data_IF_379751123889
#
_entry.id   IF_379751123889
#
_cell.length_a   1.000
_cell.length_b   1.000
_cell.length_c   1.000
_cell.angle_alpha   90.00
_cell.angle_beta   90.00
_cell.angle_gamma   90.00
#
_symmetry.space_group_name_H-M   'P 1'
#
loop_
_entity.id
_entity.type
_entity.pdbx_description
1 polymer ?
#
# COMPACT_ATOMS: atom_id res chain seq x y z
N UNK A 1 -68.14 26.22 -22.86
CA UNK A 1 -68.56 25.76 -22.06
C UNK A 1 -67.19 25.13 -21.16
N UNK A 2 -66.26 25.64 -20.20
CA UNK A 2 -65.30 25.40 -19.93
C UNK A 2 -65.26 24.98 -18.75
N UNK A 3 -64.77 23.78 -18.71
CA UNK A 3 -64.49 23.40 -17.18
C UNK A 3 -63.29 23.13 -16.31
N UNK A 4 -63.63 23.90 -15.34
CA UNK A 4 -62.56 24.43 -14.32
C UNK A 4 -61.93 22.98 -13.89
N UNK A 5 -60.71 22.49 -13.74
CA UNK A 5 -60.03 21.26 -12.83
C UNK A 5 -59.45 21.94 -11.54
N UNK A 6 -60.08 21.52 -10.24
CA UNK A 6 -58.92 22.04 -9.01
C UNK A 6 -57.13 21.47 -8.97
N UNK A 7 -56.62 22.80 -8.82
CA UNK A 7 -55.24 22.57 -8.20
C UNK A 7 -55.01 21.36 -7.13
N UNK A 8 -54.61 20.48 -7.51
CA UNK A 8 -54.38 19.25 -5.84
C UNK A 8 -52.83 19.94 -5.46
N UNK A 9 -53.11 21.38 -4.37
CA UNK A 9 -51.86 21.10 -3.70
C UNK A 9 -51.21 20.48 -3.45
N UNK A 10 -49.49 20.16 -3.55
CA UNK A 10 -49.26 18.89 -3.10
C UNK A 10 -48.49 19.41 -1.71
N UNK A 11 -49.06 19.26 -1.24
CA UNK A 11 -48.43 19.61 0.58
C UNK A 11 -46.81 19.44 0.63
N UNK A 12 -45.80 20.47 0.54
CA UNK A 12 -44.43 20.61 0.56
C UNK A 12 -44.13 19.83 1.98
N UNK A 13 -44.31 18.65 2.06
CA UNK A 13 -43.45 18.11 3.13
C UNK A 13 -41.55 17.95 2.97
N UNK A 14 -41.23 19.46 3.39
CA UNK A 14 -39.77 19.97 3.76
C UNK A 14 -39.38 18.89 4.80
N UNK A 15 -39.08 17.42 4.46
CA UNK A 15 -38.49 16.70 5.46
C UNK A 15 -36.96 16.90 5.38
N UNK A 16 -36.75 17.68 6.62
CA UNK A 16 -35.71 18.09 6.84
C UNK A 16 -34.53 16.96 7.53
N UNK A 17 -34.48 15.82 6.28
CA UNK A 17 -33.09 14.63 6.75
C UNK A 17 -31.91 15.32 7.10
N UNK A 18 -31.48 15.81 8.20
CA UNK A 18 -30.06 16.18 8.66
C UNK A 18 -29.42 14.36 8.66
N UNK A 19 -29.00 13.76 7.25
CA UNK A 19 -27.75 13.07 7.15
C UNK A 19 -26.60 13.31 8.07
N UNK A 20 -26.17 13.16 9.00
CA UNK A 20 -25.37 13.23 9.91
C UNK A 20 -24.27 12.00 8.89
N UNK A 21 -23.94 12.72 7.73
CA UNK A 21 -22.60 12.41 7.28
C UNK A 21 -21.45 12.10 8.75
N UNK A 22 -21.15 10.92 8.65
CA UNK A 22 -20.32 10.43 9.81
C UNK A 22 -19.47 10.37 8.91
N UNK A 23 -18.42 11.75 8.75
CA UNK A 23 -17.24 11.77 7.83
C UNK A 23 -15.93 10.41 8.39
N UNK A 24 -15.77 9.50 7.96
CA UNK A 24 -15.11 8.75 8.35
C UNK A 24 -14.04 9.77 8.24
N UNK A 25 -12.95 9.45 9.68
CA UNK A 25 -11.77 10.35 9.65
C UNK A 25 -11.10 9.77 8.52
N UNK A 26 -10.38 11.20 7.70
CA UNK A 26 -9.76 10.41 6.74
C UNK A 26 -8.26 9.85 7.08
N UNK A 27 -8.70 8.63 6.74
CA UNK A 27 -7.45 7.32 6.66
C UNK A 27 -5.87 8.16 6.66
N UNK A 28 -5.76 8.98 6.34
CA UNK A 28 -4.47 10.03 6.49
C UNK A 28 -4.08 10.67 7.99
N UNK A 29 -4.98 10.38 8.98
CA UNK A 29 -4.75 11.08 9.91
C UNK A 29 -3.56 10.44 11.02
N UNK A 30 -3.95 8.89 10.97
CA UNK A 30 -3.14 8.21 11.67
C UNK A 30 -1.66 7.98 11.15
N UNK A 31 -1.33 8.22 9.29
CA UNK A 31 0.01 8.04 8.79
C UNK A 31 0.93 9.79 9.21
N UNK A 32 0.01 10.49 9.54
CA UNK A 32 0.29 11.92 9.86
C UNK A 32 1.10 11.93 11.04
N UNK A 33 0.66 10.75 12.14
CA UNK A 33 0.91 11.03 13.56
C UNK A 33 1.89 9.81 13.57
N UNK A 34 2.23 9.13 12.81
CA UNK A 34 3.09 8.04 13.10
C UNK A 34 4.29 8.68 11.83
N UNK A 35 4.14 8.89 11.03
CA UNK A 35 5.18 10.09 10.44
C UNK A 35 6.15 11.18 11.12
N UNK A 36 5.27 11.93 11.81
CA UNK A 36 5.89 13.02 13.04
C UNK A 36 6.93 12.23 14.28
N UNK A 37 6.27 10.68 14.50
CA UNK A 37 6.99 10.17 15.40
C UNK A 37 8.44 9.60 14.98
N UNK A 38 8.38 9.40 13.69
CA UNK A 38 9.73 9.30 13.06
C UNK A 38 10.35 10.28 12.49
N UNK A 39 9.75 11.71 12.99
CA UNK A 39 10.46 12.34 12.00
C UNK A 39 10.38 12.84 11.04
N UNK A 40 9.60 12.69 10.74
CA UNK A 40 9.26 12.85 9.02
C UNK A 40 7.85 13.49 8.68
N UNK A 41 7.97 14.58 7.71
CA UNK A 41 7.30 15.53 7.27
C UNK A 41 6.89 15.05 5.52
N UNK A 42 5.25 15.12 5.24
CA UNK A 42 5.35 15.02 3.91
C UNK A 42 5.36 16.00 3.31
N UNK A 43 6.27 16.03 2.30
CA UNK A 43 6.26 16.72 1.31
C UNK A 43 5.74 16.88 -0.10
N UNK A 44 5.28 16.99 -1.16
CA UNK A 44 4.66 16.88 -2.96
C UNK A 44 4.96 15.76 -2.92
N UNK A 45 3.58 15.19 -3.65
CA UNK A 45 3.51 14.16 -4.21
C UNK A 45 4.90 13.77 -5.65
N UNK A 46 5.36 12.53 -5.45
CA UNK A 46 6.58 12.50 -6.66
C UNK A 46 5.82 11.04 -7.19
N UNK A 47 5.64 11.08 -8.98
CA UNK A 47 4.98 10.51 -9.79
C UNK A 47 6.12 9.29 -9.47
N UNK A 48 7.51 9.27 -10.05
CA UNK A 48 7.99 8.02 -9.84
C UNK A 48 9.43 8.11 -8.47
N UNK A 49 9.31 7.26 -8.40
CA UNK A 49 11.13 6.75 -7.22
C UNK A 49 11.74 5.99 -8.52
N UNK A 50 12.88 6.15 -9.01
CA UNK A 50 13.62 6.09 -10.06
C UNK A 50 14.51 5.07 -9.78
N UNK A 51 14.64 3.78 -10.00
CA UNK A 51 15.15 2.52 -9.30
C UNK A 51 14.76 1.64 -8.64
N UNK A 52 14.41 0.31 -8.62
CA UNK A 52 13.66 -0.87 -7.82
C UNK A 52 14.16 -0.79 -6.79
N UNK A 53 14.94 -0.62 -6.59
CA UNK A 53 16.08 -1.23 -4.89
C UNK A 53 15.32 -0.62 -4.21
N UNK A 54 14.54 -0.76 -2.62
CA UNK A 54 14.18 -0.53 -1.90
C UNK A 54 15.05 -0.97 -0.60
N UNK A 55 15.97 0.00 0.10
CA UNK A 55 16.90 -0.30 1.07
C UNK A 55 15.77 -1.24 2.27
N UNK A 56 15.32 -0.37 3.12
CA UNK A 56 14.31 -0.70 4.15
C UNK A 56 13.02 -0.19 4.35
N UNK A 57 11.79 -0.80 4.70
CA UNK A 57 10.07 -0.38 4.99
C UNK A 57 9.70 -0.13 6.22
N UNK A 58 8.90 0.71 6.47
CA UNK A 58 8.32 0.97 7.84
C UNK A 58 6.81 0.60 7.55
N UNK A 59 5.96 -0.32 8.22
CA UNK A 59 4.82 -0.54 8.00
C UNK A 59 4.10 1.31 9.33
N UNK A 60 2.95 1.75 8.27
CA UNK A 60 2.35 2.64 9.19
C UNK A 60 0.90 2.35 9.88
N UNK A 61 0.04 1.96 8.59
CA UNK A 61 -0.81 1.02 8.90
C UNK A 61 -1.38 0.35 7.02
N UNK A 62 -2.57 -0.18 7.34
CA UNK A 62 -3.38 -1.05 6.54
C UNK A 62 -3.06 -0.22 4.68
N UNK A 63 -3.36 1.15 5.03
CA UNK A 63 -3.13 2.10 3.61
C UNK A 63 -1.70 2.85 3.58
N UNK A 64 -1.11 2.64 4.52
CA UNK A 64 0.47 3.14 4.37
C UNK A 64 1.50 2.78 4.79
N UNK A 65 2.73 2.50 3.73
CA UNK A 65 3.71 2.47 3.77
C UNK A 65 4.94 3.42 3.64
N UNK A 66 5.72 3.12 4.68
CA UNK A 66 7.07 4.03 4.70
C UNK A 66 8.20 3.14 3.89
N UNK A 67 9.32 3.66 2.73
CA UNK A 67 10.05 2.82 1.98
C UNK A 67 10.89 4.17 2.17
N UNK A 68 12.04 2.97 2.05
CA UNK A 68 13.33 3.86 2.34
C UNK A 68 15.02 3.53 0.71
N UNK A 69 15.55 4.98 0.31
CA UNK A 69 16.19 4.57 -0.54
C UNK A 69 17.15 5.64 -0.80
N UNK A 70 18.47 4.75 -1.06
CA UNK A 70 19.34 6.15 -0.95
C UNK A 70 19.17 7.40 -0.11
N UNK A 71 19.01 6.84 1.33
CA UNK A 71 18.98 7.96 2.16
C UNK A 71 17.71 8.63 2.11
N UNK A 72 16.99 8.63 1.25
CA UNK A 72 15.35 9.35 0.93
C UNK A 72 14.36 8.44 2.10
N UNK A 73 13.54 9.27 2.07
CA UNK A 73 12.26 8.15 2.58
C UNK A 73 10.95 8.43 1.54
N UNK A 74 9.93 7.45 1.45
CA UNK A 74 9.05 7.98 0.44
C UNK A 74 8.04 7.39 1.60
N UNK A 75 6.46 7.80 1.21
CA UNK A 75 5.49 7.44 2.04
C UNK A 75 4.69 6.91 0.56
N UNK A 76 4.19 5.23 0.67
CA UNK A 76 3.28 4.98 -0.41
C UNK A 76 1.86 5.24 0.07
N UNK A 77 1.04 5.48 -0.40
CA UNK A 77 -0.32 5.64 -0.30
C UNK A 77 -1.44 4.50 -0.81
N UNK A 78 -1.77 3.15 -0.23
CA UNK A 78 -2.58 2.47 -1.29
C UNK A 78 -3.99 2.68 -1.16
N UNK A 79 -4.24 2.12 -2.64
CA UNK A 79 -5.55 3.03 -3.12
C UNK A 79 -6.74 1.54 -2.47
N UNK A 80 -6.32 0.88 -1.82
CA UNK A 80 -7.14 -0.06 -0.77
C UNK A 80 -6.13 -0.70 0.92
N UNK A 81 -7.38 -0.92 1.50
CA UNK A 81 -6.43 -1.51 2.75
C UNK A 81 -5.76 -2.84 2.29
N UNK A 82 -4.49 -2.82 2.78
CA UNK A 82 -3.47 -4.00 2.91
C UNK A 82 -2.90 -4.75 4.05
N UNK A 83 -4.29 -5.25 4.39
CA UNK A 83 -3.95 -6.01 5.86
C UNK A 83 -2.45 -7.19 5.68
N UNK A 84 -2.25 -7.53 4.61
CA UNK A 84 -0.88 -8.07 4.37
C UNK A 84 0.76 -7.53 4.76
N UNK A 85 0.25 -6.14 4.82
CA UNK A 85 1.28 -5.44 4.81
C UNK A 85 1.84 -5.57 6.29
N UNK A 86 0.87 -5.95 7.70
CA UNK A 86 1.34 -5.59 9.03
C UNK A 86 2.61 -6.53 9.28
N UNK A 87 2.22 -8.03 8.55
CA UNK A 87 2.83 -9.21 9.11
C UNK A 87 3.88 -9.30 7.77
N UNK A 88 4.16 -9.00 6.63
CA UNK A 88 5.37 -8.79 5.90
C UNK A 88 6.60 -8.44 6.15
N UNK A 89 7.44 -9.16 6.15
CA UNK A 89 8.62 -9.47 6.46
C UNK A 89 9.44 -8.71 5.19
N UNK A 90 9.13 -8.78 3.75
CA UNK A 90 9.55 -8.13 2.51
C UNK A 90 8.58 -7.39 1.94
N UNK A 91 8.72 -6.58 1.11
CA UNK A 91 7.67 -5.87 -0.15
C UNK A 91 8.35 -5.87 -1.36
N UNK A 92 8.22 -5.63 -2.22
CA UNK A 92 8.40 -5.73 -3.94
C UNK A 92 7.77 -4.60 -4.74
N UNK A 93 8.48 -4.18 -5.91
CA UNK A 93 7.62 -3.90 -6.67
C UNK A 93 7.90 -4.72 -7.64
N UNK A 94 6.28 -4.50 -8.94
CA UNK A 94 6.60 -5.28 -9.85
C UNK A 94 8.00 -4.46 -11.32
N UNK A 95 8.76 -4.71 -11.03
CA UNK A 95 10.39 -4.45 -11.52
C UNK A 95 10.27 -3.84 -13.23
N UNK A 96 9.04 -4.53 -13.81
CA UNK A 96 9.04 -4.32 -15.85
C UNK A 96 9.29 -2.58 -15.88
N UNK A 97 9.60 -1.80 -14.71
CA UNK A 97 9.54 -0.34 -15.09
C UNK A 97 11.05 -0.29 -14.39
N UNK A 98 12.17 0.96 -14.91
CA UNK A 98 13.02 0.93 -13.91
C UNK A 98 12.36 1.91 -12.49
N UNK A 99 11.78 2.15 -11.80
CA UNK A 99 11.02 2.72 -10.47
C UNK A 99 9.79 2.44 -10.01
N UNK A 100 9.66 2.57 -8.80
CA UNK A 100 8.27 2.91 -8.45
C UNK A 100 7.57 4.00 -8.71
N UNK A 101 6.25 3.40 -9.54
CA UNK A 101 5.11 4.96 -10.35
C UNK A 101 4.21 4.77 -9.52
N UNK A 102 3.49 5.78 -9.20
CA UNK A 102 2.03 6.26 -8.52
C UNK A 102 1.30 5.20 -9.43
N UNK A 103 0.22 4.56 -9.21
CA UNK A 103 -0.52 3.50 -10.00
C UNK A 103 -0.45 1.92 -10.42
N UNK A 104 0.87 1.85 -9.61
CA UNK A 104 1.63 0.47 -9.34
C UNK A 104 0.87 -0.14 -8.51
N UNK A 105 1.48 -1.70 -8.45
CA UNK A 105 1.36 -2.76 -7.90
C UNK A 105 2.27 -2.82 -6.58
N UNK A 106 2.29 -2.87 -5.38
CA UNK A 106 3.05 -2.81 -4.20
C UNK A 106 2.88 -4.83 -3.89
N UNK A 107 3.65 -5.31 -3.72
CA UNK A 107 4.14 -6.59 -3.94
C UNK A 107 4.48 -7.05 -2.17
N UNK A 108 3.84 -7.51 -1.39
CA UNK A 108 4.08 -7.92 -0.28
C UNK A 108 4.17 -9.28 0.42
N UNK A 109 5.03 -9.35 0.75
CA UNK A 109 5.65 -10.83 1.55
C UNK A 109 6.13 -11.18 -0.17
N UNK A 110 6.93 -13.01 0.33
CA UNK A 110 7.47 -13.44 -0.93
C UNK A 110 6.77 -14.90 -1.39
N UNK A 111 7.22 -14.83 -2.68
CA UNK A 111 7.13 -16.33 -3.47
C UNK A 111 5.41 -16.28 -3.54
N UNK A 112 4.56 -17.79 -3.65
CA UNK A 112 3.43 -17.70 -4.33
C UNK A 112 2.32 -17.11 -3.38
N UNK A 113 2.75 -16.61 -2.52
CA UNK A 113 1.66 -16.18 -1.13
C UNK A 113 2.05 -13.88 -0.92
N UNK A 114 2.57 -13.45 -2.18
CA UNK A 114 2.71 -12.31 -2.61
C UNK A 114 1.39 -11.73 -2.31
N UNK A 115 1.06 -10.84 -1.63
CA UNK A 115 -0.73 -10.45 -1.73
C UNK A 115 -0.03 -8.82 -2.27
N UNK A 116 -0.71 -8.27 -3.73
CA UNK A 116 -0.87 -7.14 -3.94
C UNK A 116 -1.73 -6.30 -4.08
N UNK A 117 -1.25 -4.93 -3.73
CA UNK A 117 -1.58 -4.32 -3.31
C UNK A 117 -1.13 -2.66 -4.05
N UNK A 118 -2.44 -2.48 -4.42
CA UNK A 118 -2.29 -1.16 -5.39
C UNK A 118 -1.54 0.26 -4.91
N UNK A 119 -0.63 0.89 -5.36
CA UNK A 119 -0.08 2.13 -5.18
C UNK A 119 -0.90 3.16 -5.54
N UNK A 120 -1.77 4.15 -4.99
CA UNK A 120 -2.58 5.89 -5.49
C UNK A 120 -1.62 6.55 -5.80
N UNK A 121 -0.90 6.88 -4.22
CA UNK A 121 0.54 7.86 -4.30
C UNK A 121 1.40 7.66 -3.91
N UNK A 122 2.40 8.03 -4.44
CA UNK A 122 3.83 8.38 -3.68
C UNK A 122 4.37 10.00 -3.17
N UNK A 123 4.61 9.92 -2.11
CA UNK A 123 4.85 11.29 -1.54
C UNK A 123 6.27 11.55 -0.87
N UNK A 124 7.07 12.37 -1.65
CA UNK A 124 8.13 12.09 -0.64
C UNK A 124 8.40 12.70 0.92
N UNK A 125 9.48 12.28 1.42
CA UNK A 125 9.11 12.36 3.21
C UNK A 125 10.90 13.37 3.11
N UNK A 126 10.53 14.12 3.95
CA UNK A 126 11.40 15.08 4.75
C UNK A 126 12.20 15.02 5.70
N UNK A 127 13.14 14.53 6.12
CA UNK A 127 13.45 14.25 7.65
C UNK A 127 13.20 15.35 8.14
N UNK A 128 12.08 15.80 9.20
CA UNK A 128 11.85 16.89 9.90
C UNK A 128 13.59 16.79 11.30
N UNK A 129 14.14 17.66 11.00
CA UNK A 129 15.34 17.99 12.06
C UNK A 129 15.14 18.12 13.10
N UNK A 130 13.57 18.56 13.69
CA UNK A 130 13.08 17.98 14.82
C UNK A 130 12.64 16.96 15.14
N UNK A 131 13.61 15.97 15.98
CA UNK A 131 12.86 14.77 16.88
C UNK A 131 12.17 15.27 17.76
N UNK A 132 10.82 15.12 17.33
CA UNK A 132 10.34 15.59 19.46
C UNK A 132 11.27 14.83 20.51
N UNK A 133 11.75 15.85 21.20
CA UNK A 133 12.43 15.78 22.52
C UNK A 133 11.50 14.80 23.32
N UNK A 134 11.94 13.31 23.94
CA UNK A 134 10.90 12.57 24.33
C UNK A 134 10.67 12.99 25.41
N UNK A 135 9.17 13.29 25.79
CA UNK A 135 8.65 14.19 26.96
C UNK A 135 9.25 12.99 28.38
N UNK A 136 10.15 13.87 29.21
CA UNK A 136 11.01 13.09 30.21
C UNK A 136 9.96 12.39 30.56
N UNK A 137 10.48 10.74 30.14
CA UNK A 137 9.80 9.64 31.02
C UNK A 137 9.72 10.05 32.32
N UNK A 138 7.90 10.09 32.79
CA UNK A 138 7.48 9.94 34.25
C UNK A 138 8.45 9.35 34.64
N UNK A 139 9.14 9.83 36.11
CA UNK A 139 9.49 9.17 36.83
C UNK A 139 8.59 7.80 37.37
N UNK A 140 9.31 6.97 37.48
CA UNK A 140 9.04 5.32 37.63
C UNK A 140 7.41 6.08 38.66
N UNK A 141 6.57 5.26 37.92
CA UNK A 141 5.62 5.39 39.23
C UNK A 141 6.26 4.04 40.41
N UNK A 142 6.01 4.87 41.84
CA UNK A 142 6.37 3.94 43.08
C UNK A 142 5.67 2.75 42.49
N UNK A 143 6.16 1.66 42.55
CA UNK A 143 5.48 0.18 42.44
C UNK A 143 4.08 0.30 43.36
N UNK A 144 2.96 0.47 42.16
CA UNK A 144 1.56 -0.06 42.96
C UNK A 144 2.01 -0.90 43.88
N UNK A 145 1.25 -0.75 45.10
CA UNK A 145 0.99 -1.68 46.40
C UNK A 145 0.62 -2.82 45.47
N UNK A 146 1.22 -3.87 45.55
CA UNK A 146 1.23 -5.48 45.84
C UNK A 146 -0.71 -5.61 45.94
N UNK A 147 -0.83 -5.80 44.94
CA UNK A 147 -2.64 -6.27 45.28
C UNK A 147 -2.86 -7.12 46.24
N UNK A 148 -3.49 -7.34 47.11
CA UNK A 148 -3.59 -8.18 48.43
C UNK A 148 -4.15 -9.31 47.88
N UNK A 149 -3.72 -10.64 48.23
CA UNK A 149 -3.68 -12.03 47.42
C UNK A 149 -5.23 -12.43 47.47
N UNK A 150 -5.64 -12.45 46.36
CA UNK A 150 -7.23 -12.89 45.45
C UNK A 150 -7.20 -13.94 46.42
N UNK A 151 -8.62 -13.99 46.82
CA UNK A 151 -9.18 -15.10 47.46
C UNK A 151 -9.19 -16.30 46.43
N UNK A 152 -8.55 -17.55 46.65
CA UNK A 152 -8.32 -18.61 45.46
C UNK A 152 -9.59 -18.88 44.92
N UNK A 153 -9.73 -18.72 43.91
CA UNK A 153 -11.14 -19.05 43.19
C UNK A 153 -11.34 -20.51 42.98
N UNK A 154 -12.28 -20.56 43.31
CA UNK A 154 -13.05 -21.83 43.51
C UNK A 154 -12.83 -22.41 41.73
N UNK A 155 -12.08 -23.84 41.56
CA UNK A 155 -11.75 -24.41 40.54
C UNK A 155 -13.16 -24.27 39.59
N UNK A 156 -12.71 -24.55 38.11
CA UNK A 156 -13.44 -24.08 37.15
C UNK A 156 -13.68 -25.67 36.73
N UNK A 157 -14.60 -25.66 36.51
CA UNK A 157 -15.34 -27.24 36.07
C UNK A 157 -15.17 -27.68 34.93
N UNK A 158 -14.85 -28.91 35.28
CA UNK A 158 -13.69 -29.63 33.34
C UNK A 158 -14.62 -29.30 32.38
N UNK A 159 -14.16 -28.79 31.39
CA UNK A 159 -14.66 -28.58 29.86
C UNK A 159 -15.29 -30.19 29.72
N UNK A 160 -16.71 -29.87 28.99
CA UNK A 160 -17.49 -30.62 28.77
C UNK A 160 -16.32 -32.02 26.95
N UNK A 161 -16.77 -32.72 27.50
CA UNK A 161 -16.22 -33.32 26.21
C UNK A 161 -16.98 -32.28 24.55
N UNK A 162 -15.91 -32.50 23.64
CA UNK A 162 -15.76 -32.09 22.73
C UNK A 162 -16.82 -32.78 21.54
N UNK A 163 -18.30 -32.35 21.05
CA UNK A 163 -18.74 -33.33 20.04
C UNK A 163 -18.07 -33.81 19.37
N UNK A 164 -18.28 -35.26 18.49
CA UNK A 164 -17.41 -35.75 17.86
C UNK A 164 -17.51 -35.60 16.37
N UNK A 165 -16.20 -35.47 15.96
CA UNK A 165 -16.95 -34.58 14.33
C UNK A 165 -17.61 -36.06 13.74
N UNK A 166 -18.19 -34.57 13.20
CA UNK A 166 -19.15 -35.56 11.89
C UNK A 166 -18.60 -35.84 10.72
N UNK A 167 -18.94 -36.92 9.78
CA UNK A 167 -18.57 -37.72 8.54
C UNK A 167 -18.55 -36.79 7.23
N UNK A 168 -17.21 -37.09 7.25
CA UNK A 168 -16.99 -35.89 5.77
C UNK A 168 -17.81 -36.35 4.83
N UNK A 169 -18.47 -34.97 4.00
CA UNK A 169 -19.34 -35.44 2.74
C UNK A 169 -18.25 -36.59 1.73
N UNK A 170 -19.14 -37.39 1.19
CA UNK A 170 -18.96 -38.11 0.29
C UNK A 170 -17.91 -37.57 -1.41
N UNK A 171 -16.86 -37.34 -1.46
CA UNK A 171 -16.53 -36.79 -3.06
C UNK A 171 -17.41 -36.76 -3.77
N UNK A 172 -18.31 -36.05 -4.30
CA UNK A 172 -18.43 -35.73 -5.55
C UNK A 172 -17.49 -36.21 -6.69
N UNK A 173 -18.16 -36.94 -7.87
CA UNK A 173 -17.22 -37.73 -9.01
C UNK A 173 -16.56 -35.96 -9.64
N UNK A 174 -15.62 -35.88 -10.18
CA UNK A 174 -15.27 -34.48 -10.80
C UNK A 174 -15.85 -34.85 -12.46
N UNK A 175 -16.37 -33.63 -12.67
CA UNK A 175 -16.97 -33.88 -14.26
C UNK A 175 -16.01 -33.91 -15.25
N UNK A 176 -16.30 -34.75 -16.21
CA UNK A 176 -15.07 -35.26 -17.18
C UNK A 176 -14.42 -33.96 -17.92
N UNK A 177 -13.62 -33.88 -18.45
CA UNK A 177 -13.57 -32.75 -19.00
C UNK A 177 -13.75 -32.72 -20.73
N UNK A 178 -14.86 -31.91 -20.80
CA UNK A 178 -15.57 -31.41 -22.38
C UNK A 178 -13.84 -31.36 -23.41
N UNK A 179 -13.66 -31.91 -24.62
CA UNK A 179 -12.90 -31.98 -25.73
C UNK A 179 -12.59 -30.62 -25.80
N UNK A 180 -10.96 -30.37 -26.13
CA UNK A 180 -10.92 -28.64 -26.55
C UNK A 180 -11.77 -28.93 -28.40
N UNK A 181 -12.31 -27.54 -28.74
CA UNK A 181 -12.87 -26.94 -29.69
C UNK A 181 -11.37 -27.21 -30.84
N UNK A 182 -11.79 -27.72 -32.18
CA UNK A 182 -11.27 -28.12 -33.10
C UNK A 182 -10.50 -26.37 -33.47
N UNK A 183 -9.29 -26.29 -33.98
CA UNK A 183 -8.74 -25.53 -34.38
C UNK A 183 -9.74 -24.58 -35.44
N UNK A 184 -9.66 -22.92 -35.16
CA UNK A 184 -10.33 -22.32 -36.21
C UNK A 184 -9.22 -22.76 -37.39
N UNK A 185 -9.97 -22.16 -39.08
CA UNK A 185 -8.93 -22.01 -40.20
C UNK A 185 -8.25 -20.93 -40.09
N UNK A 186 -6.78 -21.21 -40.11
CA UNK A 186 -6.01 -19.85 -40.08
C UNK A 186 -6.54 -19.12 -41.61
N UNK A 187 -6.89 -17.79 -40.82
CA UNK A 187 -6.94 -16.34 -41.66
C UNK A 187 -5.81 -16.43 -43.03
N UNK A 188 -6.31 -16.02 -43.90
CA UNK A 188 -5.13 -15.69 -45.19
C UNK A 188 -4.09 -14.86 -44.24
N UNK A 189 -2.50 -15.13 -44.29
CA UNK A 189 -1.89 -14.29 -44.54
C UNK A 189 -1.68 -12.79 -45.33
N UNK A 190 -1.98 -11.85 -43.84
CA UNK A 190 -1.76 -10.60 -44.82
C UNK A 190 -0.45 -9.96 -45.26
N UNK A 191 0.16 -9.84 -45.74
CA UNK A 191 1.17 -8.93 -46.64
C UNK A 191 1.64 -7.93 -45.05
N UNK A 192 3.05 -8.32 -44.73
CA UNK A 192 3.45 -7.49 -43.63
C UNK A 192 4.58 -6.42 -44.97
N UNK A 193 4.00 -4.95 -44.45
CA UNK A 193 4.80 -3.89 -45.37
C UNK A 193 6.15 -4.33 -45.05
N UNK A 194 6.94 -4.22 -45.92
CA UNK A 194 8.43 -4.05 -46.16
C UNK A 194 8.59 -2.59 -45.18
N UNK A 195 9.07 -2.29 -43.49
CA UNK A 195 9.86 -1.61 -43.08
C UNK A 195 11.01 -1.68 -42.70
N UNK A 196 11.71 -0.82 -44.00
CA UNK A 196 13.42 -0.41 -44.61
C UNK A 196 14.09 -0.16 -42.86
N UNK A 197 14.63 -1.23 -42.43
CA UNK A 197 16.06 -1.63 -41.48
C UNK A 197 16.66 -0.16 -42.01
N UNK A 198 16.32 1.00 -40.69
CA UNK A 198 17.14 2.01 -40.88
C UNK A 198 18.02 1.95 -39.41
N UNK A 199 19.27 1.30 -40.11
CA UNK A 199 20.01 1.11 -38.79
C UNK A 199 20.80 2.26 -38.05
N UNK A 200 21.18 2.30 -36.97
CA UNK A 200 21.56 3.46 -35.70
C UNK A 200 22.84 3.64 -36.32
N UNK A 201 23.26 4.78 -36.33
CA UNK A 201 24.50 5.29 -36.63
C UNK A 201 25.40 4.83 -35.64
N UNK A 202 27.00 4.56 -35.46
CA UNK A 202 27.79 4.07 -34.87
C UNK A 202 27.74 5.25 -33.54
N UNK A 203 27.62 4.96 -32.67
CA UNK A 203 27.92 5.64 -31.58
C UNK A 203 29.26 5.75 -30.81
N UNK A 204 29.30 7.45 -31.15
CA UNK A 204 30.66 8.37 -31.30
C UNK A 204 31.27 8.14 -30.03
N UNK A 205 32.76 7.83 -29.85
CA UNK A 205 33.25 7.86 -28.41
C UNK A 205 33.21 9.01 -27.49
N UNK A 206 32.17 8.62 -26.33
CA UNK A 206 32.43 10.18 -25.53
C UNK A 206 34.15 10.13 -25.45
N UNK A 207 34.45 11.61 -25.53
CA UNK A 207 35.58 12.41 -25.53
C UNK A 207 35.21 12.92 -23.70
N UNK A 208 35.83 12.07 -22.65
CA UNK A 208 35.80 12.67 -21.26
C UNK A 208 36.21 14.31 -21.33
N UNK A 209 35.93 14.61 -20.56
CA UNK A 209 36.06 16.63 -20.84
C UNK A 209 37.96 16.24 -19.78
N UNK A 210 38.95 17.15 -19.80
CA UNK A 210 40.16 16.90 -19.02
C UNK A 210 39.45 17.69 -17.67
N UNK A 211 40.35 16.74 -16.96
CA UNK A 211 40.53 17.01 -15.49
C UNK A 211 40.49 18.02 -15.04
N UNK A 212 40.16 19.39 -14.72
CA UNK A 212 40.65 20.46 -13.97
C UNK A 212 41.55 20.25 -12.90
N UNK A 213 42.63 20.40 -12.45
CA UNK A 213 43.36 20.07 -11.38
C UNK A 213 42.66 21.06 -10.65
N UNK A 214 42.55 21.43 -9.11
CA UNK A 214 42.37 22.56 -8.54
C UNK A 214 43.96 23.13 -7.77
N UNK A 215 43.84 24.79 -8.49
CA UNK A 215 45.07 25.37 -7.89
C UNK A 215 45.35 25.60 -6.19
N UNK A 216 46.14 25.35 -5.81
CA UNK A 216 46.40 25.39 -4.71
C UNK A 216 46.51 24.53 -3.78
N UNK A 217 47.84 23.46 -3.55
CA UNK A 217 48.53 23.27 -2.45
C UNK A 217 49.69 23.26 -2.22
N UNK A 218 49.86 24.11 -1.61
CA UNK A 218 51.16 24.92 -0.30
C UNK A 218 51.50 23.84 0.19
N UNK A 219 52.76 23.09 0.29
CA UNK A 219 53.30 22.15 1.24
C UNK A 219 53.95 23.75 2.38
N UNK A 220 53.47 22.83 3.43
CA UNK A 220 54.23 23.54 4.57
C UNK A 220 55.03 22.52 5.11
#
# INVERSE_FOLDING_TARGET
>A
MTRFRPTRRHSLALALALTVLAAAPPASADADSRLRVFGYTRMAPVDTVPDSIIDDWKYLDDRNAMVFRGGQAYLLVLTSACPALQSAGVIGFNAALSGLVATKTLMVGSGSSASQCGVDQIVQLQRSGVFPVPAPTPPPRAPARAPAPAKPRAAAPAPAPAPAPAPAPAEEAAPVPTPPPPPAPAAPAAEEPEVKSTTPPPSRPRIDPPIATPPGATPL
#
